data_IF_396699978546
#
_entry.id   IF_396699978546
#
_cell.length_a   1.000
_cell.length_b   1.000
_cell.length_c   1.000
_cell.angle_alpha   90.00
_cell.angle_beta   90.00
_cell.angle_gamma   90.00
#
_symmetry.space_group_name_H-M   'P 1'
#
loop_
_entity.id
_entity.type
_entity.pdbx_description
1 polymer ?
#
# COMPACT_ATOMS: atom_id res chain seq x y z
N UNK A 1 -8.57 -45.52 -69.83
CA UNK A 1 -6.77 -45.11 -70.20
C UNK A 1 -6.59 -44.55 -68.88
N UNK A 2 -5.50 -45.10 -67.64
CA UNK A 2 -4.15 -45.46 -67.75
C UNK A 2 -3.41 -44.32 -67.46
N UNK A 3 -3.18 -43.47 -66.41
CA UNK A 3 -1.33 -43.32 -66.00
C UNK A 3 -1.02 -42.29 -66.97
N UNK A 4 0.30 -41.64 -66.26
CA UNK A 4 1.19 -41.66 -64.95
C UNK A 4 2.18 -40.21 -65.43
N UNK A 5 2.72 -39.51 -64.84
CA UNK A 5 3.36 -38.79 -64.41
C UNK A 5 4.57 -39.04 -65.78
N UNK A 6 5.38 -37.92 -66.29
CA UNK A 6 6.36 -37.36 -65.49
C UNK A 6 7.10 -36.25 -66.51
N UNK A 7 7.63 -34.97 -66.11
CA UNK A 7 8.74 -34.13 -66.53
C UNK A 7 9.42 -33.59 -67.79
N UNK A 8 9.09 -32.19 -67.87
CA UNK A 8 11.00 -31.52 -67.84
C UNK A 8 11.08 -30.11 -67.89
N UNK A 9 11.52 -29.73 -66.85
CA UNK A 9 12.29 -28.24 -66.59
C UNK A 9 12.26 -27.33 -67.58
N UNK A 10 11.88 -26.03 -66.83
CA UNK A 10 12.99 -25.07 -67.72
C UNK A 10 12.89 -23.99 -66.30
N UNK A 11 14.45 -23.73 -66.28
CA UNK A 11 15.08 -22.83 -65.05
C UNK A 11 14.67 -21.21 -65.55
N UNK A 12 13.86 -20.60 -64.00
CA UNK A 12 14.76 -19.50 -63.96
C UNK A 12 14.74 -19.26 -62.47
N UNK A 13 15.74 -19.80 -61.04
CA UNK A 13 15.59 -19.13 -59.55
C UNK A 13 16.36 -17.93 -59.83
N UNK A 14 16.02 -16.75 -58.97
CA UNK A 14 16.74 -15.44 -58.53
C UNK A 14 16.57 -15.81 -57.37
N UNK A 15 17.98 -15.84 -56.55
CA UNK A 15 17.82 -16.50 -55.50
C UNK A 15 18.67 -15.26 -55.12
N UNK A 16 18.55 -14.37 -53.53
CA UNK A 16 18.85 -13.14 -52.85
C UNK A 16 19.56 -12.04 -53.38
N UNK A 17 19.64 -11.05 -52.22
CA UNK A 17 20.28 -10.69 -51.37
C UNK A 17 19.70 -9.43 -50.43
N UNK A 18 19.27 -9.40 -49.27
CA UNK A 18 19.82 -8.68 -48.36
C UNK A 18 19.02 -7.14 -48.56
N UNK A 19 18.64 -7.39 -47.09
CA UNK A 19 18.60 -6.24 -45.97
C UNK A 19 17.72 -5.01 -46.48
N UNK A 20 16.74 -4.02 -45.80
CA UNK A 20 16.02 -3.42 -45.29
C UNK A 20 15.83 -3.55 -43.78
N UNK A 21 16.69 -2.88 -42.89
CA UNK A 21 16.23 -2.67 -41.70
C UNK A 21 14.78 -2.83 -41.03
N UNK A 22 14.29 -2.97 -40.63
CA UNK A 22 12.91 -3.04 -40.03
C UNK A 22 12.95 -3.71 -38.39
N UNK A 23 13.31 -2.75 -37.94
CA UNK A 23 13.42 -2.06 -36.23
C UNK A 23 13.03 -3.42 -35.36
N UNK A 24 13.89 -3.44 -34.65
CA UNK A 24 14.05 -4.32 -33.57
C UNK A 24 12.82 -4.08 -32.30
N UNK A 25 11.62 -4.21 -32.80
CA UNK A 25 10.16 -4.72 -31.88
C UNK A 25 10.72 -6.29 -31.45
N UNK A 26 11.10 -6.17 -30.24
CA UNK A 26 11.46 -7.35 -29.49
C UNK A 26 11.45 -6.90 -27.79
N UNK A 27 10.57 -6.97 -27.51
CA UNK A 27 9.57 -6.35 -26.25
C UNK A 27 10.53 -7.17 -25.24
N UNK A 28 11.45 -6.17 -24.35
CA UNK A 28 12.46 -6.87 -23.56
C UNK A 28 11.93 -7.45 -22.32
N UNK A 29 12.17 -8.55 -22.89
CA UNK A 29 12.02 -9.53 -22.13
C UNK A 29 12.43 -9.40 -20.38
N UNK A 30 12.07 -8.54 -19.61
CA UNK A 30 12.85 -8.18 -18.43
C UNK A 30 13.64 -9.51 -17.38
N UNK A 31 14.39 -9.13 -17.82
CA UNK A 31 16.19 -9.98 -16.88
C UNK A 31 15.46 -10.09 -15.73
N UNK A 32 15.96 -11.27 -15.14
CA UNK A 32 16.27 -11.55 -13.63
C UNK A 32 16.80 -10.33 -12.76
N UNK A 33 18.05 -9.76 -13.20
CA UNK A 33 18.37 -8.27 -12.78
C UNK A 33 17.16 -7.28 -12.59
N UNK A 34 16.21 -6.78 -14.58
CA UNK A 34 15.77 -5.65 -13.95
C UNK A 34 14.72 -6.27 -13.03
N UNK A 35 14.10 -7.80 -12.88
CA UNK A 35 12.77 -7.97 -11.90
C UNK A 35 13.70 -7.44 -10.43
N UNK A 36 14.91 -7.83 -10.41
CA UNK A 36 15.62 -7.56 -8.70
C UNK A 36 15.72 -6.04 -8.51
N UNK A 37 16.45 -5.30 -9.59
CA UNK A 37 16.14 -4.12 -9.08
C UNK A 37 15.04 -3.39 -9.37
N UNK A 38 14.15 -3.35 -9.65
CA UNK A 38 12.54 -2.77 -9.31
C UNK A 38 12.08 -3.67 -8.14
N UNK A 39 12.38 -4.45 -7.62
CA UNK A 39 12.27 -5.34 -6.34
C UNK A 39 12.63 -4.46 -5.03
N UNK A 40 14.65 -4.45 -5.20
CA UNK A 40 15.06 -3.19 -4.55
C UNK A 40 14.33 -1.84 -4.66
N UNK A 41 14.27 -1.56 -5.62
CA UNK A 41 13.96 -0.22 -5.64
C UNK A 41 11.98 0.04 -5.16
N UNK A 42 11.36 -1.02 -5.24
CA UNK A 42 10.16 -1.63 -4.42
C UNK A 42 10.47 -0.91 -2.92
N UNK A 43 10.81 -2.14 -2.55
CA UNK A 43 11.63 -2.14 -0.83
C UNK A 43 12.25 -0.82 -0.40
N UNK A 44 13.21 -0.20 -1.30
CA UNK A 44 13.51 1.08 -0.59
C UNK A 44 12.44 2.06 -0.75
N UNK A 45 11.58 2.36 -1.74
CA UNK A 45 10.15 2.97 -1.32
C UNK A 45 9.44 2.67 -0.20
N UNK A 46 9.50 0.97 -0.15
CA UNK A 46 8.83 0.78 1.27
C UNK A 46 9.00 1.41 2.73
N UNK A 47 11.01 1.11 2.53
CA UNK A 47 11.20 1.93 3.58
C UNK A 47 11.11 3.33 4.12
N UNK A 48 10.76 4.40 3.35
CA UNK A 48 10.36 5.63 3.24
C UNK A 48 8.69 5.64 3.85
N UNK A 49 7.76 4.26 3.56
CA UNK A 49 6.94 4.25 3.71
C UNK A 49 6.41 3.44 5.14
N UNK A 50 7.16 2.82 5.43
CA UNK A 50 7.25 1.90 6.38
C UNK A 50 7.85 2.90 8.06
N UNK A 51 8.28 3.45 8.11
CA UNK A 51 8.44 4.40 9.58
C UNK A 51 7.17 5.00 9.37
N UNK A 52 5.98 5.21 8.36
CA UNK A 52 4.94 6.14 8.52
C UNK A 52 3.92 4.94 8.67
N UNK A 53 3.82 3.34 8.06
CA UNK A 53 3.12 2.35 8.53
C UNK A 53 2.84 1.46 9.75
N UNK A 54 3.77 1.48 10.70
CA UNK A 54 3.32 1.18 11.87
C UNK A 54 2.65 2.10 12.48
N UNK A 55 2.35 3.40 12.23
CA UNK A 55 1.14 4.19 12.80
C UNK A 55 -0.54 3.83 11.47
N UNK A 56 -0.48 3.15 10.79
CA UNK A 56 -1.33 2.16 10.23
C UNK A 56 -2.15 1.27 10.87
N UNK A 57 -2.91 1.54 12.33
CA UNK A 57 -4.22 0.49 12.60
C UNK A 57 -4.44 0.21 11.94
N UNK A 58 -4.66 -1.00 11.89
CA UNK A 58 -5.90 -1.71 10.68
C UNK A 58 -7.53 -1.50 11.36
N UNK A 59 -7.43 -0.55 10.93
CA UNK A 59 -9.05 0.32 11.11
C UNK A 59 -9.77 -0.21 9.41
N UNK A 60 -10.00 -0.91 9.77
CA UNK A 60 -11.05 -1.82 8.68
C UNK A 60 -12.07 -0.80 7.70
N UNK A 61 -11.85 -0.65 6.87
CA UNK A 61 -12.33 0.07 6.12
C UNK A 61 -14.41 -0.03 6.30
N UNK A 62 -14.46 0.50 7.36
CA UNK A 62 -15.81 0.57 7.78
C UNK A 62 -15.48 2.53 8.37
N UNK A 63 -16.45 3.27 8.01
CA UNK A 63 -16.21 4.50 8.91
C UNK A 63 -16.23 4.31 10.43
N UNK A 64 -14.96 4.60 10.85
CA UNK A 64 -14.85 3.62 12.28
C UNK A 64 -15.43 5.01 13.14
N UNK A 65 -16.30 5.12 13.75
CA UNK A 65 -16.76 6.10 15.00
C UNK A 65 -15.87 6.27 15.74
N UNK A 66 -14.88 5.43 16.08
CA UNK A 66 -14.38 4.87 17.40
C UNK A 66 -13.03 4.79 16.67
N UNK A 67 -12.46 5.49 15.76
CA UNK A 67 -10.96 4.84 14.82
C UNK A 67 -10.14 5.46 15.94
N UNK A 68 -8.99 5.04 16.03
CA UNK A 68 -7.73 6.17 16.49
C UNK A 68 -7.73 7.03 16.19
N UNK A 69 -7.55 7.58 14.76
CA UNK A 69 -7.67 8.88 14.14
C UNK A 69 -8.95 9.87 14.73
N UNK A 70 -10.11 9.31 14.91
CA UNK A 70 -11.63 10.04 15.09
C UNK A 70 -10.67 10.99 17.13
N UNK A 71 -10.63 9.52 17.67
CA UNK A 71 -10.12 9.89 19.44
C UNK A 71 -9.22 10.75 19.59
N UNK A 72 -8.33 10.99 18.43
CA UNK A 72 -6.85 11.85 18.39
C UNK A 72 -7.70 13.63 17.97
N UNK A 73 -8.52 13.13 17.19
CA UNK A 73 -9.26 14.50 16.48
C UNK A 73 -9.83 15.04 17.50
N UNK A 74 -10.69 14.52 18.37
CA UNK A 74 -11.67 15.21 19.59
C UNK A 74 -10.30 15.49 21.09
N UNK A 75 -9.44 14.28 20.60
CA UNK A 75 -8.53 15.06 22.37
C UNK A 75 -7.60 15.89 21.83
N UNK A 76 -7.69 16.86 20.39
CA UNK A 76 -7.22 18.19 19.96
C UNK A 76 -7.58 19.24 20.23
N UNK A 77 -9.05 19.20 20.73
CA UNK A 77 -9.83 19.98 20.63
C UNK A 77 -10.35 20.36 22.45
N UNK A 78 -9.69 19.49 23.52
CA UNK A 78 -9.71 19.15 24.50
C UNK A 78 -8.24 19.76 25.53
N UNK A 79 -8.72 20.29 26.60
CA UNK A 79 -7.63 21.01 27.40
C UNK A 79 -6.56 20.18 27.73
N UNK A 80 -5.49 19.72 27.22
CA UNK A 80 -4.48 18.49 27.16
C UNK A 80 -3.47 18.73 26.63
N UNK A 81 -2.20 18.57 27.38
CA UNK A 81 -0.67 19.06 27.80
C UNK A 81 -0.38 18.14 26.06
N UNK A 82 0.83 18.68 25.86
CA UNK A 82 1.66 17.75 24.87
C UNK A 82 1.93 16.07 25.30
N UNK A 83 2.79 16.22 26.10
CA UNK A 83 2.73 14.58 27.11
C UNK A 83 1.79 13.69 27.40
N UNK A 84 0.63 14.31 27.90
CA UNK A 84 -0.43 13.95 27.31
C UNK A 84 -1.49 13.55 26.62
N UNK A 85 -1.45 14.11 25.27
CA UNK A 85 -1.51 13.85 24.15
C UNK A 85 -0.62 12.53 23.75
N UNK A 86 0.65 12.49 23.63
CA UNK A 86 1.36 10.69 23.61
C UNK A 86 0.98 10.27 24.40
N UNK A 87 0.80 9.94 26.05
CA UNK A 87 0.32 9.21 26.69
C UNK A 87 -0.99 8.65 26.17
N UNK A 88 -1.90 9.60 25.82
CA UNK A 88 -3.28 9.31 25.37
C UNK A 88 -2.85 8.33 24.06
N UNK A 89 -2.29 8.23 23.35
CA UNK A 89 -2.53 7.52 21.89
C UNK A 89 -2.27 5.61 22.41
N UNK A 90 -1.01 5.42 24.02
CA UNK A 90 -1.62 4.41 24.12
C UNK A 90 -2.50 3.83 24.78
N UNK A 91 -3.41 4.46 25.36
CA UNK A 91 -4.89 4.38 25.78
C UNK A 91 -5.25 3.48 24.66
N UNK A 92 -5.50 4.14 23.55
CA UNK A 92 -6.34 4.41 22.26
C UNK A 92 -5.90 3.08 21.41
N UNK A 93 -4.71 2.60 21.85
CA UNK A 93 -4.66 1.31 20.98
C UNK A 93 -5.34 0.28 21.73
N UNK A 94 -6.05 0.04 22.50
CA UNK A 94 -7.17 -0.67 23.11
C UNK A 94 -8.34 -0.24 22.41
N UNK A 95 -8.99 -1.11 21.70
CA UNK A 95 -10.26 -0.49 20.63
C UNK A 95 -11.57 -0.22 21.83
N UNK A 96 -11.69 -1.04 23.12
CA UNK A 96 -12.28 -0.10 23.60
C UNK A 96 -12.70 0.56 24.68
N UNK A 97 -11.22 1.18 24.95
CA UNK A 97 -11.06 2.06 25.62
C UNK A 97 -11.24 3.61 24.44
N UNK A 98 -11.05 3.42 23.20
CA UNK A 98 -11.39 4.72 21.87
C UNK A 98 -12.83 4.84 22.42
N UNK A 99 -14.03 3.78 22.41
CA UNK A 99 -15.63 3.66 22.06
C UNK A 99 -15.73 4.62 23.27
N UNK A 100 -15.35 4.30 24.66
CA UNK A 100 -15.53 4.19 26.05
C UNK A 100 -15.53 5.73 25.72
N UNK A 101 -14.01 6.62 25.55
CA UNK A 101 -13.42 7.56 25.37
C UNK A 101 -14.43 8.40 24.39
N UNK A 102 -14.89 8.32 23.04
CA UNK A 102 -15.75 8.80 22.10
C UNK A 102 -16.81 9.09 23.25
N UNK A 103 -17.55 8.16 23.45
CA UNK A 103 -18.66 7.68 23.99
C UNK A 103 -19.19 9.29 25.24
N UNK A 104 -18.17 9.18 26.22
CA UNK A 104 -18.00 10.21 27.19
C UNK A 104 -17.74 11.89 26.52
N UNK A 105 -16.87 11.96 25.14
CA UNK A 105 -16.45 13.44 24.94
C UNK A 105 -17.70 13.79 24.15
N UNK A 106 -19.10 13.11 23.50
CA UNK A 106 -20.54 14.08 23.15
C UNK A 106 -20.89 14.41 24.01
N UNK A 107 -20.71 13.98 25.15
CA UNK A 107 -21.85 15.33 26.32
C UNK A 107 -20.98 15.37 27.41
N UNK A 108 -20.20 14.69 27.58
CA UNK A 108 -19.45 15.21 28.99
C UNK A 108 -18.15 14.96 28.98
N UNK A 109 -17.06 16.19 27.68
CA UNK A 109 -15.92 16.00 27.53
C UNK A 109 -15.11 16.02 28.91
N UNK A 110 -15.36 16.82 29.54
CA UNK A 110 -14.69 17.01 31.26
C UNK A 110 -14.59 15.52 31.60
N UNK A 111 -15.43 15.03 31.85
CA UNK A 111 -15.57 13.09 32.28
C UNK A 111 -14.89 12.32 31.42
N UNK A 112 -14.92 12.72 29.96
CA UNK A 112 -13.68 11.77 28.86
C UNK A 112 -12.19 12.47 29.43
N UNK A 113 -12.03 13.45 29.72
CA UNK A 113 -10.59 13.96 30.21
C UNK A 113 -10.22 13.06 31.61
N UNK A 114 -11.31 13.23 32.35
CA UNK A 114 -10.81 12.62 33.80
C UNK A 114 -10.63 11.43 33.53
N UNK A 115 -11.45 10.39 32.46
CA UNK A 115 -11.51 9.10 32.61
C UNK A 115 -9.99 8.73 32.07
N UNK A 116 -9.53 9.45 30.85
CA UNK A 116 -8.59 9.55 30.18
C UNK A 116 -7.46 9.75 30.80
N UNK A 117 -7.56 10.73 31.72
CA UNK A 117 -6.19 10.86 32.69
C UNK A 117 -5.82 9.42 33.81
N UNK A 118 -6.78 8.89 34.85
CA UNK A 118 -6.77 7.86 34.82
C UNK A 118 -6.59 6.80 34.28
N UNK A 119 -6.59 6.53 32.95
CA UNK A 119 -5.86 5.51 32.29
C UNK A 119 -4.80 5.74 32.07
N UNK A 120 -4.25 6.59 31.50
CA UNK A 120 -2.73 6.88 31.76
C UNK A 120 -1.88 6.87 32.93
N UNK A 121 -2.41 7.40 34.09
CA UNK A 121 -1.72 6.92 35.14
C UNK A 121 -1.71 5.40 35.89
N UNK A 122 -2.20 4.21 35.15
CA UNK A 122 -2.02 3.02 35.27
C UNK A 122 -1.17 2.58 33.93
N UNK A 123 -0.90 3.20 33.03
CA UNK A 123 -0.04 2.36 31.98
C UNK A 123 1.53 2.54 32.62
#
# INVERSE_FOLDING_TARGET
MTEQRVHVTTRRSTASTINQDKEAKRMKKDSLEGLVGRYLDLKSKQVEVEVTHMAKGKDSAQGNDFSIMRCISVLRSMNVTADEKIKAVEVFDIPNNRETFISFSIDEPEIALLWLRRKMDKL
#
